data_IF_837555491655
#
_entry.id   IF_837555491655
#
_cell.length_a   1.000
_cell.length_b   1.000
_cell.length_c   1.000
_cell.angle_alpha   90.00
_cell.angle_beta   90.00
_cell.angle_gamma   90.00
#
_symmetry.space_group_name_H-M   'P 1'
#
loop_
_entity.id
_entity.type
_entity.pdbx_description
1 polymer ?
#
# COMPACT_ATOMS: atom_id res chain seq x y z
N UNK A 1 11.92 -14.46 9.37
CA UNK A 1 11.71 -13.03 10.57
C UNK A 1 13.42 -13.00 10.79
N UNK A 2 13.82 -11.91 10.92
CA UNK A 2 15.05 -11.61 11.12
C UNK A 2 15.50 -12.20 12.42
N UNK A 3 17.21 -12.32 12.81
CA UNK A 3 17.60 -13.17 13.89
C UNK A 3 17.81 -11.76 14.69
N UNK A 4 18.49 -10.65 14.07
CA UNK A 4 19.33 -9.44 14.44
C UNK A 4 17.50 -9.06 15.45
N UNK A 5 17.90 -8.27 16.63
CA UNK A 5 17.10 -7.90 17.82
C UNK A 5 16.04 -6.41 16.68
N UNK A 6 17.27 -5.81 16.34
CA UNK A 6 17.16 -4.35 15.82
C UNK A 6 16.06 -4.54 14.73
N UNK A 7 16.94 -5.82 13.40
CA UNK A 7 15.51 -5.46 12.32
C UNK A 7 14.14 -6.39 12.55
N UNK A 8 14.15 -7.20 13.72
CA UNK A 8 13.13 -7.78 14.01
C UNK A 8 11.85 -7.52 14.71
N UNK A 9 12.29 -6.02 15.19
CA UNK A 9 11.81 -5.17 16.13
C UNK A 9 11.37 -4.10 14.80
N UNK A 10 12.16 -3.96 14.03
CA UNK A 10 11.86 -3.05 13.02
C UNK A 10 10.31 -3.45 11.93
N UNK A 11 10.97 -4.85 11.78
CA UNK A 11 9.91 -5.44 10.71
C UNK A 11 8.19 -6.08 11.77
N UNK A 12 8.51 -5.77 12.86
CA UNK A 12 7.31 -6.15 13.50
C UNK A 12 6.26 -4.22 13.37
N UNK A 13 7.07 -3.50 13.62
CA UNK A 13 7.15 -2.05 13.50
C UNK A 13 6.06 -1.93 12.33
N UNK A 14 6.95 -2.40 11.23
CA UNK A 14 6.55 -1.86 9.80
C UNK A 14 5.27 -2.82 9.36
N UNK A 15 5.35 -4.04 9.97
CA UNK A 15 3.99 -5.28 9.73
C UNK A 15 2.68 -4.45 10.62
N UNK A 16 2.67 -4.12 12.00
CA UNK A 16 1.72 -3.40 12.24
C UNK A 16 1.20 -2.19 11.83
N UNK A 17 2.17 -1.59 11.22
CA UNK A 17 1.57 0.00 10.93
C UNK A 17 0.94 -0.23 9.46
N UNK A 18 1.19 -1.20 8.80
CA UNK A 18 0.52 -1.89 7.67
C UNK A 18 -1.06 -2.28 7.70
N UNK A 19 -1.03 -2.74 8.67
CA UNK A 19 -2.91 -2.88 9.08
C UNK A 19 -3.16 -0.72 9.12
N UNK A 20 -2.83 0.41 9.51
CA UNK A 20 -3.22 1.28 9.21
C UNK A 20 -3.07 1.79 7.97
N UNK A 21 -2.86 1.58 6.96
CA UNK A 21 -2.32 1.55 5.65
C UNK A 21 -3.78 1.12 5.04
N UNK A 22 -3.92 0.07 5.38
CA UNK A 22 -5.00 -1.05 4.59
C UNK A 22 -6.11 -0.48 5.22
N UNK A 23 -6.28 0.00 6.15
CA UNK A 23 -7.55 0.58 6.84
C UNK A 23 -8.01 1.73 6.11
N UNK A 24 -6.89 2.97 5.64
CA UNK A 24 -7.16 4.08 5.40
C UNK A 24 -7.23 4.03 3.98
N UNK A 25 -6.94 3.22 2.63
CA UNK A 25 -6.72 2.59 1.51
C UNK A 25 -8.28 2.41 1.76
N UNK A 26 -8.83 1.10 2.57
CA UNK A 26 -10.28 0.91 2.42
C UNK A 26 -11.42 1.81 2.48
N UNK A 27 -10.86 2.79 3.41
CA UNK A 27 -11.84 3.79 3.79
C UNK A 27 -12.44 4.90 2.32
N UNK A 28 -10.96 4.70 1.38
CA UNK A 28 -11.53 5.78 0.62
C UNK A 28 -11.56 4.79 -0.61
N UNK A 29 -11.39 3.47 -1.06
CA UNK A 29 -11.85 2.74 -2.20
C UNK A 29 -13.58 1.85 -2.20
N UNK A 30 -13.32 2.05 -0.77
CA UNK A 30 -14.84 1.22 -0.89
C UNK A 30 -15.76 2.56 0.23
N UNK A 31 -15.59 3.05 0.14
CA UNK A 31 -16.37 4.40 0.43
C UNK A 31 -17.89 4.01 0.30
N UNK A 32 -18.31 4.51 -1.03
CA UNK A 32 -19.17 4.38 -1.59
C UNK A 32 -20.13 2.94 -1.85
N UNK A 33 -19.24 1.99 -1.40
CA UNK A 33 -19.99 0.75 -1.23
C UNK A 33 -20.25 0.41 -0.13
N UNK A 34 -19.45 0.62 1.32
CA UNK A 34 -19.84 0.59 2.25
C UNK A 34 -20.74 1.87 3.19
N UNK A 35 -20.75 2.87 2.46
CA UNK A 35 -21.60 4.01 2.87
C UNK A 35 -23.12 4.15 1.58
N UNK A 36 -24.18 4.01 2.30
CA UNK A 36 -25.28 4.26 1.59
C UNK A 36 -25.33 5.65 1.27
N UNK A 37 -25.77 5.56 -0.04
CA UNK A 37 -26.12 6.85 -0.58
C UNK A 37 -26.31 8.57 -0.37
N UNK A 38 -27.35 7.92 0.65
CA UNK A 38 -28.10 9.01 1.70
C UNK A 38 -27.24 9.44 2.72
N UNK A 39 -26.06 9.01 3.47
CA UNK A 39 -24.93 8.84 4.28
C UNK A 39 -23.97 9.67 4.08
N UNK A 40 -23.73 9.67 2.79
CA UNK A 40 -22.40 9.93 1.82
C UNK A 40 -22.12 11.98 2.52
N UNK A 41 -21.14 11.78 2.69
CA UNK A 41 -20.34 12.96 3.03
C UNK A 41 -19.41 13.49 2.41
N UNK A 42 -19.29 14.70 1.43
CA UNK A 42 -18.06 15.08 0.96
C UNK A 42 -17.06 15.58 2.24
N UNK A 43 -17.08 15.71 3.30
CA UNK A 43 -16.60 16.25 4.14
C UNK A 43 -15.13 15.03 4.64
N UNK A 44 -16.01 13.42 4.45
CA UNK A 44 -15.84 12.63 4.78
C UNK A 44 -14.91 12.19 3.94
N UNK A 45 -15.21 12.66 2.17
CA UNK A 45 -14.51 11.77 1.47
C UNK A 45 -13.22 12.87 1.08
N UNK A 46 -13.10 13.76 1.99
CA UNK A 46 -12.08 15.02 1.74
C UNK A 46 -10.73 14.31 2.81
N UNK A 47 -11.41 14.07 3.81
CA UNK A 47 -11.17 13.80 5.08
C UNK A 47 -10.33 12.35 4.97
N UNK A 48 -10.86 11.58 4.28
CA UNK A 48 -10.17 10.42 4.26
C UNK A 48 -9.03 9.98 3.02
N UNK A 49 -9.52 10.51 1.61
CA UNK A 49 -8.00 11.27 0.93
C UNK A 49 -6.97 11.96 1.32
N UNK A 50 -7.67 12.31 2.48
CA UNK A 50 -6.12 13.92 3.35
C UNK A 50 -5.36 12.56 4.13
N UNK A 51 -6.20 11.81 5.20
CA UNK A 51 -5.07 10.50 5.48
C UNK A 51 -5.13 9.72 4.40
N UNK A 52 -5.23 9.05 3.54
CA UNK A 52 -4.97 8.22 2.81
C UNK A 52 -3.33 8.85 2.39
N UNK A 53 -3.35 9.93 1.64
CA UNK A 53 -2.17 10.74 1.00
C UNK A 53 -1.01 10.48 1.83
N UNK A 54 -1.46 11.47 3.33
CA UNK A 54 -0.13 11.44 4.06
C UNK A 54 0.10 10.08 4.61
N UNK A 55 -0.32 8.82 4.89
CA UNK A 55 0.23 7.84 4.87
C UNK A 55 1.08 7.13 3.88
N UNK A 56 0.56 7.31 2.57
CA UNK A 56 0.98 7.10 1.13
C UNK A 56 2.88 8.12 1.14
N UNK A 57 2.59 8.78 1.64
CA UNK A 57 4.03 9.62 1.58
C UNK A 57 4.62 9.36 3.23
N UNK A 58 4.43 9.02 3.97
CA UNK A 58 4.90 7.91 5.05
C UNK A 58 5.60 7.01 4.80
N UNK A 59 5.11 5.81 4.02
CA UNK A 59 5.31 4.66 3.67
C UNK A 59 6.55 5.25 2.46
N UNK A 60 6.81 6.17 1.52
CA UNK A 60 7.52 6.52 0.84
C UNK A 60 8.71 6.85 1.27
N UNK A 61 8.27 7.63 2.64
CA UNK A 61 9.55 8.50 3.18
C UNK A 61 10.01 7.27 3.96
N UNK A 62 9.58 6.21 4.33
CA UNK A 62 10.19 5.17 4.71
C UNK A 62 10.93 4.25 3.90
N UNK A 63 10.74 4.40 2.60
CA UNK A 63 11.53 3.59 1.28
C UNK A 63 12.50 4.26 0.92
N UNK A 64 12.39 5.49 1.06
CA UNK A 64 13.62 6.80 1.16
C UNK A 64 14.60 6.16 2.12
N UNK A 65 14.13 6.02 3.35
CA UNK A 65 14.98 6.30 4.43
C UNK A 65 15.65 4.91 4.70
N UNK A 66 15.40 3.73 4.03
CA UNK A 66 15.39 2.22 3.94
C UNK A 66 16.96 2.07 3.51
N UNK A 67 17.23 1.04 4.06
CA UNK A 67 19.03 0.65 4.10
C UNK A 67 18.97 -0.71 2.88
N UNK A 68 17.61 -0.72 2.52
CA UNK A 68 17.58 -2.29 1.17
C UNK A 68 16.29 -1.92 0.57
N UNK A 69 15.90 -2.23 -0.34
CA UNK A 69 14.96 -2.91 -0.94
C UNK A 69 13.50 -2.86 -0.44
N UNK A 70 13.75 -3.43 0.61
CA UNK A 70 12.42 -4.41 1.50
C UNK A 70 12.03 -2.83 2.74
N UNK A 71 10.54 -3.31 3.34
CA UNK A 71 10.20 -2.27 4.09
C UNK A 71 11.27 -2.10 5.59
N UNK A 72 11.75 -3.56 5.67
CA UNK A 72 12.24 -3.64 6.54
C UNK A 72 13.97 -4.20 6.72
N UNK A 73 14.34 -3.67 5.85
CA UNK A 73 15.47 -3.66 5.53
C UNK A 73 15.99 -3.98 4.31
N UNK A 74 17.22 -4.75 3.65
CA UNK A 74 17.79 -5.61 2.95
C UNK A 74 17.34 -6.85 2.12
N UNK A 75 16.61 -7.57 3.55
CA UNK A 75 16.04 -8.66 3.06
C UNK A 75 14.33 -9.04 3.03
N UNK A 76 13.80 -9.51 2.22
CA UNK A 76 12.22 -9.87 2.40
C UNK A 76 11.97 -10.51 3.92
N UNK A 77 10.43 -9.98 3.97
CA UNK A 77 10.47 -10.26 5.68
C UNK A 77 8.87 -10.43 5.13
N UNK A 78 8.42 -10.93 6.98
CA UNK A 78 7.32 -10.76 7.49
C UNK A 78 6.26 -9.56 7.18
N UNK A 79 6.91 -8.08 6.92
CA UNK A 79 6.54 -6.85 6.95
C UNK A 79 6.22 -6.50 5.57
N UNK A 80 7.03 -7.36 4.41
CA UNK A 80 6.46 -6.82 3.08
C UNK A 80 5.83 -8.37 3.06
N UNK A 81 5.35 -9.67 3.30
CA UNK A 81 4.19 -10.09 3.09
C UNK A 81 2.99 -9.53 3.48
N UNK A 82 2.89 -9.22 4.47
CA UNK A 82 1.48 -8.39 4.68
C UNK A 82 1.22 -6.86 4.76
N UNK A 83 2.31 -6.27 3.82
CA UNK A 83 2.22 -4.92 3.61
C UNK A 83 2.41 -4.65 2.17
N UNK A 84 2.64 -6.03 1.34
CA UNK A 84 2.58 -5.47 0.05
C UNK A 84 1.26 -6.03 -0.59
N UNK A 85 0.73 -6.60 -0.33
CA UNK A 85 -0.82 -6.74 -0.62
C UNK A 85 -1.60 -5.14 -1.00
N UNK A 86 -1.57 -4.53 0.33
CA UNK A 86 -1.87 -3.00 0.11
C UNK A 86 -1.24 -2.24 -0.51
N UNK A 87 -0.20 -2.34 -0.29
CA UNK A 87 0.58 -1.75 -1.76
C UNK A 87 0.04 -1.71 -3.04
N UNK A 88 0.49 -3.58 -3.51
CA UNK A 88 -0.05 -3.64 -5.21
C UNK A 88 -1.51 -2.68 -5.18
N UNK A 89 -2.69 -2.96 -4.17
CA UNK A 89 -4.25 -2.30 -4.07
C UNK A 89 -4.02 -0.76 -4.74
N UNK A 90 -3.10 -0.45 -3.94
CA UNK A 90 -3.54 1.25 -4.43
C UNK A 90 -2.99 1.62 -5.58
N UNK A 91 -1.54 0.65 -6.01
CA UNK A 91 -1.45 1.26 -7.75
C UNK A 91 -2.47 0.57 -8.18
N UNK A 92 -3.15 -1.01 -8.42
CA UNK A 92 -4.43 -0.79 -8.96
C UNK A 92 -5.19 -0.06 -9.11
N UNK A 93 -5.45 0.76 -7.79
CA UNK A 93 -6.47 1.68 -7.78
C UNK A 93 -5.88 2.72 -8.46
N UNK A 94 -5.09 3.25 -9.53
CA UNK A 94 -4.03 4.48 -9.88
C UNK A 94 -3.51 5.01 -9.04
N UNK A 95 -2.42 4.63 -8.13
CA UNK A 95 -1.72 5.74 -7.47
C UNK A 95 -0.46 6.21 -8.07
N UNK A 96 -0.93 7.03 -8.71
CA UNK A 96 0.64 8.05 -9.32
C UNK A 96 2.12 7.53 -9.32
N UNK A 97 2.85 6.62 -9.69
CA UNK A 97 4.44 6.22 -9.52
C UNK A 97 4.96 7.53 -9.64
N UNK A 98 5.18 8.58 -10.24
CA UNK A 98 5.70 9.03 -10.42
C UNK A 98 6.02 10.11 -9.27
N UNK A 99 4.49 10.65 -8.23
CA UNK A 99 4.72 10.90 -7.09
C UNK A 99 5.14 10.29 -5.93
N UNK A 100 5.08 9.43 -6.53
CA UNK A 100 6.23 8.39 -5.25
C UNK A 100 6.75 7.24 -6.14
N UNK A 101 8.03 7.79 -6.27
CA UNK A 101 8.70 6.85 -7.06
C UNK A 101 9.63 5.64 -6.02
N UNK A 102 10.10 5.66 -4.77
CA UNK A 102 10.66 4.76 -4.01
C UNK A 102 9.25 3.42 -4.00
N UNK A 103 7.97 3.99 -3.52
CA UNK A 103 6.93 2.91 -3.41
C UNK A 103 6.71 2.18 -4.23
N UNK A 104 6.77 3.16 -5.56
CA UNK A 104 6.68 2.25 -7.47
C UNK A 104 7.98 1.47 -7.35
N UNK A 105 8.74 1.77 -6.85
CA UNK A 105 10.13 0.91 -7.25
C UNK A 105 10.21 -0.03 -6.52
N UNK A 106 9.55 -0.28 -5.28
CA UNK A 106 9.39 -1.60 -4.49
C UNK A 106 8.44 -2.04 -4.46
N UNK A 107 6.64 -1.60 -5.44
CA UNK A 107 5.59 -2.40 -5.79
C UNK A 107 6.35 -3.10 -7.10
N UNK A 108 7.15 -2.42 -7.75
CA UNK A 108 7.95 -3.14 -8.93
C UNK A 108 8.64 -4.31 -8.92
N UNK A 109 9.53 -4.16 -7.98
CA UNK A 109 10.58 -4.37 -7.56
C UNK A 109 9.72 -6.15 -7.01
N UNK A 110 8.85 -5.99 -6.78
CA UNK A 110 8.31 -7.11 -5.43
C UNK A 110 7.19 -8.06 -6.24
N UNK A 111 6.52 -7.46 -7.59
CA UNK A 111 5.30 -8.08 -8.41
C UNK A 111 6.77 -8.86 -8.93
N UNK A 112 7.52 -8.21 -9.00
CA UNK A 112 8.49 -10.01 -10.32
C UNK A 112 8.73 -10.92 -9.09
N UNK A 113 7.98 -11.12 -7.79
CA UNK A 113 8.73 -12.51 -7.19
C UNK A 113 7.98 -13.69 -7.50
N UNK A 114 8.77 -14.75 -7.83
CA UNK A 114 7.86 -16.16 -8.16
C UNK A 114 6.33 -15.98 -7.21
N UNK A 115 6.51 -15.88 -5.86
CA UNK A 115 5.50 -15.69 -5.03
C UNK A 115 4.39 -15.21 -5.22
N UNK A 116 4.35 -13.81 -5.59
CA UNK A 116 3.71 -12.67 -6.03
C UNK A 116 3.01 -13.13 -7.18
N UNK A 117 3.74 -13.24 -8.02
CA UNK A 117 3.09 -14.02 -9.48
C UNK A 117 2.27 -14.97 -9.66
N UNK A 118 2.58 -15.78 -8.71
CA UNK A 118 1.95 -17.06 -8.22
C UNK A 118 0.44 -16.95 -7.76
N UNK A 119 0.12 -15.86 -7.07
CA UNK A 119 -0.98 -15.12 -6.34
C UNK A 119 -1.14 -14.00 -6.35
N UNK A 120 -0.67 -13.68 -7.81
CA UNK A 120 -1.68 -12.34 -8.99
C UNK A 120 -3.11 -12.74 -8.55
N UNK A 121 -4.19 -11.72 -8.49
CA UNK A 121 -5.40 -11.63 -8.49
C UNK A 121 -5.79 -12.21 -10.16
N UNK A 122 -6.00 -13.14 -10.30
CA UNK A 122 -6.59 -13.69 -12.44
C UNK A 122 -7.26 -12.45 -12.49
N UNK A 123 -8.38 -11.95 -11.94
CA UNK A 123 -10.00 -10.70 -12.28
C UNK A 123 -8.61 -9.24 -12.54
N UNK A 124 -7.43 -9.10 -12.16
CA UNK A 124 -6.72 -7.78 -12.08
C UNK A 124 -6.13 -7.58 -13.34
N UNK A 125 -5.85 -9.22 -14.65
CA UNK A 125 -5.91 -8.90 -15.82
C UNK A 125 -6.75 -9.03 -16.48
N UNK A 126 -8.09 -8.97 -16.30
CA UNK A 126 -9.78 -8.67 -17.08
C UNK A 126 -9.76 -7.72 -17.14
N UNK A 127 -9.76 -6.93 -15.44
CA UNK A 127 -10.46 -5.73 -15.24
C UNK A 127 -9.54 -4.46 -15.02
N UNK A 128 -10.60 -3.35 -15.50
CA UNK A 128 -9.73 -2.20 -15.94
C UNK A 128 -10.48 -1.30 -14.47
N UNK A 129 -11.19 -1.60 -13.84
CA UNK A 129 -12.10 -0.97 -12.68
C UNK A 129 -11.23 -0.30 -11.22
N UNK A 130 -11.49 0.63 -11.03
CA UNK A 130 -10.75 1.63 -10.12
C UNK A 130 -9.62 1.95 -10.91
N UNK A 131 -9.16 1.89 -11.48
CA UNK A 131 -7.64 2.19 -11.94
C UNK A 131 -7.27 3.73 -12.26
N UNK A 132 -8.60 4.55 -12.04
CA UNK A 132 -8.45 6.17 -11.62
C UNK A 132 -8.71 6.58 -10.00
N UNK A 133 -9.09 5.76 -9.09
CA UNK A 133 -9.58 6.43 -7.87
C UNK A 133 -8.55 6.85 -7.24
N UNK A 134 -7.80 6.35 -7.53
CA UNK A 134 -6.36 7.16 -6.26
C UNK A 134 -5.50 8.46 -6.97
N UNK A 135 -5.47 8.49 -8.64
CA UNK A 135 -4.73 8.97 -9.38
C UNK A 135 -4.64 10.66 -8.80
N UNK A 136 -5.13 11.28 -7.96
CA UNK A 136 -5.09 12.29 -7.13
C UNK A 136 -4.61 12.62 -6.10
N UNK A 137 -4.59 11.34 -5.32
CA UNK A 137 -4.08 11.46 -4.24
C UNK A 137 -2.07 11.43 -3.61
#
# INVERSE_FOLDING_TARGET
IPDCSAEKALMYQRMFEGLTLTQKMADVIYYNWKVPEGERHDSAVKRNREALSAEVKLWEGYLQKASGPFLAGKNFSLADVIVYPSIAYIFHFGLCEERYPKLAAYYNANKERPSIKATWPPSWLESSQGQDQLKDI
#
